data_IF_155162880970
#
_entry.id   IF_155162880970
#
_cell.length_a   1.000
_cell.length_b   1.000
_cell.length_c   1.000
_cell.angle_alpha   90.00
_cell.angle_beta   90.00
_cell.angle_gamma   90.00
#
_symmetry.space_group_name_H-M   'P 1'
#
loop_
_entity.id
_entity.type
_entity.pdbx_description
1 polymer ?
#
# COMPACT_ATOMS: atom_id res chain seq x y z
N UNK A 1 -9.20 -2.30 2.66
CA UNK A 1 -9.49 -1.35 2.11
C UNK A 1 -8.81 -0.06 1.35
N UNK A 2 -8.59 0.54 2.92
CA UNK A 2 -8.15 2.07 2.86
C UNK A 2 -7.24 2.04 1.70
N UNK A 3 -6.00 1.02 1.07
CA UNK A 3 -5.10 1.57 -0.66
C UNK A 3 -6.09 2.11 -1.31
N UNK A 4 -7.43 1.04 -2.02
CA UNK A 4 -7.57 1.31 -2.58
C UNK A 4 -8.73 2.88 -2.97
N UNK A 5 -9.19 3.09 -1.73
CA UNK A 5 -10.18 4.23 -1.36
C UNK A 5 -9.32 5.64 -1.73
N UNK A 6 -8.41 5.59 -0.97
CA UNK A 6 -7.41 6.77 -0.83
C UNK A 6 -6.35 6.63 -2.20
N UNK A 7 -6.39 5.79 -2.61
CA UNK A 7 -5.97 5.83 -4.65
C UNK A 7 -6.60 6.77 -5.27
N UNK A 8 -7.81 5.64 -5.35
CA UNK A 8 -9.01 6.71 -6.15
C UNK A 8 -9.11 7.95 -6.10
N UNK A 9 -9.69 8.49 -4.23
CA UNK A 9 -9.86 9.92 -4.11
C UNK A 9 -8.23 10.88 -4.56
N UNK A 10 -7.53 9.92 -4.50
CA UNK A 10 -5.89 11.00 -5.25
C UNK A 10 -6.11 11.21 -6.38
N UNK A 11 -6.67 10.08 -7.63
CA UNK A 11 -7.11 10.61 -8.49
C UNK A 11 -7.86 11.72 -9.23
N UNK A 12 -8.69 11.81 -8.30
CA UNK A 12 -9.71 12.75 -8.47
C UNK A 12 -9.33 14.25 -7.38
N UNK A 13 -8.76 14.15 -7.20
CA UNK A 13 -8.07 15.22 -6.38
C UNK A 13 -6.55 16.23 -7.13
N UNK A 14 -6.72 17.56 -6.24
CA UNK A 14 -5.58 18.65 -6.78
C UNK A 14 -5.22 19.29 -6.26
N UNK A 15 -3.74 19.55 -6.57
CA UNK A 15 -2.92 19.86 -5.48
C UNK A 15 -2.37 19.13 -4.64
N UNK A 16 -2.15 19.98 -3.17
CA UNK A 16 -1.66 19.29 -2.07
C UNK A 16 -2.63 18.23 -1.55
N UNK A 17 -4.05 18.10 -1.96
CA UNK A 17 -4.81 17.27 -1.77
C UNK A 17 -4.44 15.85 -2.03
N UNK A 18 -4.09 15.61 -3.53
CA UNK A 18 -3.46 14.50 -4.37
C UNK A 18 -2.15 13.76 -3.86
N UNK A 19 -1.21 14.51 -3.49
CA UNK A 19 -0.04 14.05 -2.25
C UNK A 19 -0.52 13.50 -1.69
N UNK A 20 -1.34 13.99 -0.74
CA UNK A 20 -1.53 13.97 0.57
C UNK A 20 -2.82 12.17 0.90
N UNK A 21 -3.36 12.14 -0.32
CA UNK A 21 -4.15 10.70 -0.51
C UNK A 21 -2.88 9.44 -0.95
N UNK A 22 -2.43 9.94 -1.59
CA UNK A 22 -1.40 8.76 -2.10
C UNK A 22 -0.19 8.58 -1.17
N UNK A 23 0.16 9.72 -0.31
CA UNK A 23 0.89 9.50 0.92
C UNK A 23 0.05 8.40 2.08
N UNK A 24 -1.16 8.43 2.58
CA UNK A 24 -2.63 7.80 2.99
C UNK A 24 -2.06 6.50 2.64
N UNK A 25 -2.18 6.07 1.41
CA UNK A 25 -2.13 4.96 0.40
C UNK A 25 -1.03 4.29 0.89
N UNK A 26 -0.24 4.79 0.42
CA UNK A 26 1.28 4.13 0.20
C UNK A 26 1.89 3.82 1.90
N UNK A 27 1.01 4.58 3.05
CA UNK A 27 1.31 4.02 4.66
C UNK A 27 0.40 2.95 4.80
N UNK A 28 -0.79 2.75 4.36
CA UNK A 28 -1.70 1.45 4.44
C UNK A 28 -0.97 0.52 3.93
N UNK A 29 -0.67 0.65 2.58
CA UNK A 29 0.04 -0.59 1.77
C UNK A 29 1.60 -1.19 2.98
N UNK A 30 2.23 -0.15 3.23
CA UNK A 30 2.99 -1.11 3.72
C UNK A 30 3.03 -1.42 4.99
N UNK A 31 1.65 -0.57 6.22
CA UNK A 31 1.53 -1.59 6.55
C UNK A 31 0.57 -2.98 6.83
N UNK A 32 0.35 -3.06 5.57
CA UNK A 32 -0.65 -4.29 4.87
C UNK A 32 0.78 -5.44 5.08
N UNK A 33 1.61 -5.19 4.40
CA UNK A 33 2.54 -5.89 4.07
C UNK A 33 3.55 -6.10 5.42
N UNK A 34 3.83 -5.33 6.12
CA UNK A 34 4.19 -5.35 8.01
C UNK A 34 3.47 -6.80 8.15
N UNK A 35 1.89 -6.39 8.00
CA UNK A 35 1.06 -7.16 9.09
C UNK A 35 1.57 -8.46 8.48
N UNK A 36 1.62 -8.48 7.17
CA UNK A 36 1.62 -10.57 6.51
C UNK A 36 2.81 -10.90 7.14
N UNK A 37 3.63 -9.75 6.69
CA UNK A 37 5.27 -10.60 7.61
C UNK A 37 5.22 -10.95 9.18
N UNK A 38 4.63 -9.99 9.83
CA UNK A 38 4.18 -10.50 11.34
C UNK A 38 3.35 -11.64 11.50
N UNK A 39 2.53 -11.84 10.97
CA UNK A 39 1.71 -13.26 11.08
C UNK A 39 2.08 -14.27 10.66
N UNK A 40 2.72 -14.45 9.45
CA UNK A 40 3.70 -15.48 9.05
C UNK A 40 4.23 -15.56 10.16
N UNK A 41 5.38 -14.60 10.87
CA UNK A 41 6.74 -14.62 11.26
C UNK A 41 6.00 -15.27 13.48
N UNK A 42 4.58 -14.95 13.46
CA UNK A 42 4.03 -15.23 14.65
C UNK A 42 3.53 -16.77 14.27
N UNK A 43 3.76 -17.06 13.21
CA UNK A 43 2.87 -18.52 12.54
C UNK A 43 1.14 -19.03 12.99
N UNK A 44 0.64 -17.26 12.31
CA UNK A 44 -0.66 -16.82 12.52
C UNK A 44 -1.28 -17.50 11.29
N UNK A 45 -0.71 -17.31 10.39
CA UNK A 45 -0.59 -17.82 8.70
C UNK A 45 0.46 -18.78 8.21
N UNK A 46 0.43 -19.77 7.78
CA UNK A 46 1.61 -20.57 6.94
C UNK A 46 1.90 -19.53 5.82
N UNK A 47 3.23 -19.72 5.21
CA UNK A 47 3.58 -19.06 4.17
C UNK A 47 2.79 -18.77 3.80
N UNK A 48 3.16 -16.77 3.49
CA UNK A 48 2.54 -15.86 2.39
C UNK A 48 2.73 -16.06 1.54
N UNK A 49 1.16 -16.08 0.21
CA UNK A 49 1.80 -16.43 -1.37
C UNK A 49 2.19 -15.25 -1.65
N UNK A 50 3.49 -16.02 -2.00
CA UNK A 50 4.66 -14.95 -2.92
C UNK A 50 4.49 -13.86 -3.94
N UNK A 51 3.17 -14.58 -4.83
CA UNK A 51 2.31 -13.70 -5.96
C UNK A 51 1.86 -12.55 -5.21
N UNK A 52 1.14 -13.08 -3.98
CA UNK A 52 0.35 -11.79 -3.78
C UNK A 52 1.12 -10.35 -2.99
N UNK A 53 2.10 -11.50 -2.14
CA UNK A 53 3.25 -10.20 -1.89
C UNK A 53 3.90 -9.34 -2.97
N UNK A 54 4.10 -9.97 -4.08
CA UNK A 54 4.88 -9.26 -5.22
C UNK A 54 3.94 -7.86 -5.64
N UNK A 55 2.36 -8.45 -5.57
CA UNK A 55 1.44 -7.64 -6.37
C UNK A 55 1.31 -6.10 -5.46
N UNK A 56 1.07 -6.39 -4.46
CA UNK A 56 1.27 -5.72 -3.16
C UNK A 56 2.52 -4.56 -3.16
N UNK A 57 4.08 -5.12 -3.39
CA UNK A 57 4.88 -4.56 -3.25
C UNK A 57 5.21 -3.64 -4.65
N UNK A 58 4.67 -4.42 -6.02
CA UNK A 58 4.59 -3.38 -7.20
C UNK A 58 3.32 -2.06 -6.85
N UNK A 59 2.21 -2.44 -6.13
CA UNK A 59 1.42 -1.43 -5.49
C UNK A 59 2.30 0.15 -4.92
N UNK A 60 2.72 -0.48 -3.99
CA UNK A 60 3.93 0.47 -3.23
C UNK A 60 4.93 1.12 -3.70
N UNK A 61 5.45 0.80 -4.95
CA UNK A 61 6.57 1.19 -5.88
C UNK A 61 6.02 2.20 -6.88
N UNK A 62 4.62 1.94 -7.02
CA UNK A 62 3.90 2.87 -7.77
C UNK A 62 3.21 4.40 -6.78
N UNK A 63 3.18 4.03 -5.66
CA UNK A 63 3.22 4.90 -5.10
C UNK A 63 4.19 6.11 -4.98
N UNK A 64 5.04 5.11 -4.16
CA UNK A 64 6.22 5.85 -4.07
C UNK A 64 6.72 6.54 -5.27
N UNK A 65 6.45 6.37 -6.28
CA UNK A 65 6.51 7.17 -7.69
C UNK A 65 6.23 8.57 -7.16
N UNK A 66 4.41 8.20 -7.17
CA UNK A 66 3.56 9.43 -6.98
C UNK A 66 3.75 10.15 -5.79
N UNK A 67 4.60 10.30 -4.94
CA UNK A 67 4.01 10.54 -3.83
C UNK A 67 5.92 11.90 -4.27
N UNK A 68 6.78 11.14 -4.92
CA UNK A 68 7.91 11.65 -5.00
C UNK A 68 7.54 12.66 -6.28
N UNK A 69 6.66 12.72 -6.71
CA UNK A 69 6.29 13.71 -8.02
C UNK A 69 5.52 14.66 -7.78
#
# INVERSE_FOLDING_TARGET
MSVALNIAEGMYSRGNNRGARYHSALGSARETLACLEAAESCGYVNATDVALVEQLKRVVGTLVKLVAA
#
